data_IF_549511185845
#
_entry.id   IF_549511185845
#
_cell.length_a   1.000
_cell.length_b   1.000
_cell.length_c   1.000
_cell.angle_alpha   90.00
_cell.angle_beta   90.00
_cell.angle_gamma   90.00
#
_symmetry.space_group_name_H-M   'P 1'
#
loop_
_entity.id
_entity.type
_entity.pdbx_description
1 polymer ?
#
# COMPACT_ATOMS: atom_id res chain seq x y z
N UNK A 1 -45.72 -67.51 14.63
CA UNK A 1 -44.90 -67.58 15.54
C UNK A 1 -43.80 -66.57 15.18
N UNK A 2 -42.74 -65.94 16.40
CA UNK A 2 -42.39 -65.38 16.30
C UNK A 2 -41.38 -64.78 15.04
N UNK A 3 -40.36 -63.53 15.42
CA UNK A 3 -39.94 -62.46 16.25
C UNK A 3 -40.22 -61.27 15.68
N UNK A 4 -40.34 -59.94 16.72
CA UNK A 4 -39.35 -59.21 17.84
C UNK A 4 -38.15 -58.45 17.39
N UNK A 5 -37.65 -57.54 17.15
CA UNK A 5 -36.85 -56.99 17.16
C UNK A 5 -37.36 -55.35 17.16
N UNK A 6 -38.04 -54.59 18.07
CA UNK A 6 -37.89 -53.73 18.37
C UNK A 6 -36.44 -53.17 19.31
N UNK A 7 -35.95 -51.97 18.58
CA UNK A 7 -34.64 -51.35 19.41
C UNK A 7 -34.75 -50.15 19.75
N UNK A 8 -34.51 -49.55 21.05
CA UNK A 8 -34.47 -48.27 21.42
C UNK A 8 -33.19 -47.17 21.27
N UNK A 9 -33.56 -45.92 21.09
CA UNK A 9 -33.00 -44.55 21.83
C UNK A 9 -31.34 -45.24 21.86
N UNK A 10 -31.01 -43.91 21.17
CA UNK A 10 -30.03 -42.94 22.47
C UNK A 10 -29.79 -41.83 21.37
N UNK A 11 -29.68 -40.71 22.22
CA UNK A 11 -29.11 -39.52 21.59
C UNK A 11 -27.92 -39.70 21.84
N UNK A 12 -26.76 -38.56 20.54
CA UNK A 12 -25.53 -37.81 20.60
C UNK A 12 -25.79 -36.47 20.25
N UNK A 13 -25.94 -35.83 20.38
CA UNK A 13 -25.74 -34.59 20.34
C UNK A 13 -23.73 -34.61 20.25
N UNK A 14 -23.78 -34.40 19.04
CA UNK A 14 -22.15 -34.03 19.03
C UNK A 14 -21.94 -32.47 18.78
N UNK A 15 -22.04 -31.99 20.07
CA UNK A 15 -21.31 -30.38 19.73
C UNK A 15 -20.10 -30.31 19.67
N UNK A 16 -19.83 -30.06 18.41
CA UNK A 16 -18.65 -29.38 17.74
C UNK A 16 -18.47 -28.18 18.14
N UNK A 17 -17.48 -28.39 19.39
CA UNK A 17 -16.86 -26.80 20.12
C UNK A 17 -15.77 -26.48 18.79
N UNK A 18 -16.24 -25.06 18.24
CA UNK A 18 -15.36 -24.05 17.69
C UNK A 18 -14.26 -23.54 18.48
N UNK A 19 -13.27 -24.08 19.08
CA UNK A 19 -11.86 -23.90 19.35
C UNK A 19 -11.43 -22.72 18.29
N UNK A 20 -11.98 -21.55 18.74
CA UNK A 20 -11.52 -20.25 17.63
C UNK A 20 -10.24 -20.12 19.01
N UNK A 21 -8.80 -20.93 18.29
CA UNK A 21 -7.74 -20.30 18.80
C UNK A 21 -7.49 -18.46 18.12
N UNK A 22 -7.46 -17.71 19.68
CA UNK A 22 -6.80 -16.26 19.16
C UNK A 22 -5.93 -16.54 18.47
N UNK A 23 -5.63 -16.74 16.99
CA UNK A 23 -4.30 -16.18 16.15
C UNK A 23 -3.45 -14.66 17.08
N UNK A 24 -2.80 -15.84 17.67
CA UNK A 24 -1.58 -14.21 18.41
C UNK A 24 -0.68 -14.10 17.22
N UNK A 25 -1.34 -13.08 16.31
CA UNK A 25 0.04 -12.72 15.37
C UNK A 25 1.29 -12.38 16.47
N UNK A 26 2.45 -13.22 15.92
CA UNK A 26 3.94 -13.35 16.71
C UNK A 26 4.04 -12.06 16.14
N UNK A 27 4.22 -10.50 16.27
CA UNK A 27 5.12 -9.82 15.56
C UNK A 27 6.87 -10.02 16.46
N UNK A 28 7.33 -10.71 15.37
CA UNK A 28 8.85 -11.05 15.71
C UNK A 28 9.43 -9.67 16.08
N UNK A 29 9.75 -9.52 17.15
CA UNK A 29 10.55 -8.52 17.93
C UNK A 29 11.65 -9.11 17.90
N UNK A 30 12.35 -8.83 16.82
CA UNK A 30 13.21 -9.52 16.08
C UNK A 30 14.30 -8.59 15.38
N UNK A 31 15.35 -8.30 16.00
CA UNK A 31 17.09 -7.98 15.83
C UNK A 31 16.64 -6.64 15.34
N UNK A 32 16.95 -5.28 15.72
CA UNK A 32 17.33 -4.21 14.97
C UNK A 32 18.60 -4.07 14.04
N UNK A 33 18.12 -4.30 12.90
CA UNK A 33 19.48 -4.11 12.09
C UNK A 33 18.74 -2.83 11.52
N UNK A 34 19.66 -1.78 10.77
CA UNK A 34 19.38 -0.37 10.15
C UNK A 34 18.79 -0.51 9.25
N UNK A 35 17.24 -0.69 9.31
CA UNK A 35 16.44 -0.12 8.24
C UNK A 35 15.39 0.91 8.39
N UNK A 36 15.11 1.95 8.20
CA UNK A 36 14.41 2.72 8.92
C UNK A 36 13.15 2.40 8.86
N UNK A 37 12.46 1.52 9.91
CA UNK A 37 10.81 0.94 10.12
C UNK A 37 10.32 2.92 10.16
N UNK A 38 10.38 2.90 8.79
CA UNK A 38 9.23 4.59 8.26
C UNK A 38 8.06 4.03 7.98
N UNK A 39 6.46 3.92 9.22
CA UNK A 39 5.84 3.86 8.44
C UNK A 39 4.69 5.21 8.16
N UNK A 40 5.20 5.83 8.34
CA UNK A 40 4.95 7.52 8.38
C UNK A 40 5.74 8.63 7.71
N UNK A 41 5.70 9.30 6.92
CA UNK A 41 6.72 9.85 6.13
C UNK A 41 6.45 11.37 5.49
N UNK A 42 6.79 12.43 5.39
CA UNK A 42 6.44 13.88 4.69
C UNK A 42 7.86 13.69 3.32
N UNK A 43 6.89 13.74 2.47
CA UNK A 43 7.81 14.00 1.00
C UNK A 43 7.12 15.52 0.72
N UNK A 44 8.56 15.86 0.03
CA UNK A 44 8.72 17.20 -0.21
C UNK A 44 9.69 17.36 -1.54
N UNK A 45 8.86 17.14 -3.08
CA UNK A 45 9.24 16.69 -4.37
C UNK A 45 8.38 15.68 -5.03
N UNK A 46 8.82 15.62 -6.01
CA UNK A 46 8.86 15.11 -7.13
C UNK A 46 8.70 13.33 -6.72
N UNK A 47 6.90 12.89 -6.91
CA UNK A 47 6.50 11.62 -6.63
C UNK A 47 5.91 10.96 -8.31
N UNK A 48 5.85 9.55 -8.03
CA UNK A 48 4.72 9.30 -9.30
C UNK A 48 5.46 7.77 -9.93
N UNK A 49 4.82 7.52 -11.04
CA UNK A 49 5.00 6.26 -11.62
C UNK A 49 6.95 5.95 -11.71
N UNK A 50 7.23 4.63 -11.27
CA UNK A 50 8.65 4.76 -11.10
C UNK A 50 9.36 4.58 -12.41
N UNK A 51 9.25 4.33 -13.46
CA UNK A 51 9.12 5.30 -14.47
C UNK A 51 8.94 6.15 -14.92
N UNK A 52 8.13 7.27 -14.81
CA UNK A 52 8.10 8.56 -14.63
C UNK A 52 9.14 9.69 -14.11
N UNK A 53 9.28 8.84 -12.76
CA UNK A 53 10.07 9.69 -11.80
C UNK A 53 11.73 9.37 -12.21
N UNK A 54 12.08 8.12 -12.70
CA UNK A 54 13.35 8.03 -13.56
C UNK A 54 13.14 9.27 -14.57
N UNK A 55 12.18 9.17 -15.48
CA UNK A 55 12.62 9.64 -17.00
C UNK A 55 12.48 11.14 -16.48
N UNK A 56 12.28 11.82 -14.77
CA UNK A 56 12.01 13.46 -14.56
C UNK A 56 13.64 13.63 -14.07
N UNK A 57 14.29 13.01 -13.52
CA UNK A 57 15.63 12.75 -12.82
C UNK A 57 16.40 12.81 -13.90
N UNK A 58 16.39 12.32 -14.76
CA UNK A 58 17.35 12.36 -16.11
C UNK A 58 17.02 13.51 -17.18
N UNK A 59 15.95 14.15 -16.69
CA UNK A 59 15.50 15.65 -17.40
C UNK A 59 16.59 16.47 -16.75
N UNK A 60 17.16 17.34 -17.79
CA UNK A 60 17.78 18.82 -17.91
C UNK A 60 16.94 19.41 -16.95
N UNK A 61 18.04 20.03 -16.02
CA UNK A 61 16.98 21.05 -14.88
C UNK A 61 16.24 21.77 -15.31
N UNK A 62 16.85 22.58 -16.61
CA UNK A 62 16.15 23.46 -17.24
C UNK A 62 15.00 23.04 -18.00
N UNK A 63 14.95 22.14 -18.01
CA UNK A 63 13.41 21.46 -18.62
C UNK A 63 12.55 20.34 -17.68
N UNK A 64 12.89 20.02 -16.63
CA UNK A 64 12.49 19.46 -15.35
C UNK A 64 10.78 20.63 -15.21
N UNK A 65 10.71 21.77 -14.79
CA UNK A 65 9.32 22.46 -15.16
C UNK A 65 8.55 22.15 -16.09
N UNK A 66 8.57 22.17 -17.61
CA UNK A 66 8.19 21.19 -18.41
C UNK A 66 7.56 19.79 -18.72
N UNK A 67 8.72 18.94 -18.10
CA UNK A 67 8.73 17.70 -17.74
C UNK A 67 7.23 17.24 -16.59
N UNK A 68 7.03 18.34 -15.71
CA UNK A 68 6.09 18.12 -14.60
C UNK A 68 4.93 18.41 -15.40
N UNK A 69 4.45 19.43 -15.75
CA UNK A 69 3.08 20.08 -16.75
C UNK A 69 3.10 18.61 -17.59
N UNK A 70 4.02 18.54 -18.73
CA UNK A 70 3.41 17.91 -19.79
C UNK A 70 2.88 16.42 -19.77
N UNK A 71 3.58 15.59 -18.18
CA UNK A 71 3.78 14.59 -18.11
C UNK A 71 2.88 14.40 -16.49
N UNK A 72 2.02 15.16 -16.18
CA UNK A 72 1.16 15.14 -15.06
C UNK A 72 0.65 13.70 -14.31
N UNK A 73 0.35 13.46 -13.23
CA UNK A 73 0.05 11.85 -12.90
C UNK A 73 -1.64 11.65 -13.30
N UNK A 74 -1.31 10.48 -13.94
CA UNK A 74 -2.61 10.42 -14.50
C UNK A 74 -2.68 8.59 -14.06
N UNK A 75 -3.58 8.00 -13.34
CA UNK A 75 -3.61 6.36 -12.86
C UNK A 75 -5.42 5.87 -13.33
N UNK A 76 -5.38 4.76 -13.52
CA UNK A 76 -6.66 4.08 -13.68
C UNK A 76 -7.61 3.85 -12.20
N UNK A 77 -8.39 4.72 -12.41
CA UNK A 77 -9.38 4.39 -11.30
C UNK A 77 -10.37 3.38 -11.03
N UNK A 78 -10.10 2.22 -9.92
CA UNK A 78 -10.93 1.33 -9.27
C UNK A 78 -12.52 1.53 -9.65
N UNK A 79 -12.62 0.34 -10.59
CA UNK A 79 -14.49 -0.02 -10.55
C UNK A 79 -15.15 0.55 -9.40
N UNK A 80 -14.64 0.01 -8.29
CA UNK A 80 -15.70 0.64 -7.09
C UNK A 80 -15.32 1.60 -6.43
N UNK A 81 -14.38 2.73 -7.00
CA UNK A 81 -14.22 3.91 -7.28
C UNK A 81 -13.34 4.60 -5.44
N UNK A 82 -13.06 2.92 -4.89
CA UNK A 82 -11.80 3.01 -3.65
C UNK A 82 -10.42 3.38 -3.49
N UNK A 83 -9.57 3.26 -4.98
CA UNK A 83 -8.60 3.29 -5.20
C UNK A 83 -8.10 3.51 -6.70
N UNK A 84 -6.45 4.06 -6.87
CA UNK A 84 -5.92 4.06 -8.17
C UNK A 84 -5.24 2.88 -8.27
N UNK A 85 -4.75 2.86 -9.66
CA UNK A 85 -3.71 2.13 -9.61
C UNK A 85 -2.86 2.45 -11.46
N UNK A 86 -2.07 1.96 -11.66
CA UNK A 86 -1.60 1.54 -13.08
C UNK A 86 -0.98 3.19 -13.62
N UNK A 87 -0.48 4.10 -12.60
CA UNK A 87 -0.28 5.08 -12.89
C UNK A 87 1.14 5.34 -13.56
N UNK A 88 0.52 6.43 -14.55
CA UNK A 88 2.14 7.04 -15.44
C UNK A 88 2.15 8.38 -15.05
N UNK A 89 2.87 9.56 -15.67
CA UNK A 89 3.77 10.50 -15.04
C UNK A 89 3.84 10.93 -13.77
N UNK A 90 3.80 12.14 -13.28
CA UNK A 90 4.40 12.08 -12.16
C UNK A 90 3.85 13.88 -11.25
N UNK A 91 3.67 14.13 -10.05
CA UNK A 91 3.30 14.87 -9.22
C UNK A 91 3.90 15.66 -8.65
N UNK A 92 3.80 16.83 -7.77
CA UNK A 92 4.85 17.40 -6.95
C UNK A 92 4.07 17.78 -5.87
N UNK A 93 4.91 16.91 -4.76
CA UNK A 93 3.94 16.90 -3.08
C UNK A 93 4.95 18.23 -2.26
N UNK A 94 4.06 19.11 -1.54
CA UNK A 94 4.45 20.00 -1.26
C UNK A 94 4.55 19.61 0.58
N UNK A 95 5.04 18.19 1.09
CA UNK A 95 5.58 18.13 2.73
C UNK A 95 3.63 17.64 3.06
N UNK A 96 3.64 16.36 2.05
CA UNK A 96 2.40 15.88 1.84
C UNK A 96 2.97 14.64 3.35
N UNK A 97 2.26 14.72 4.07
CA UNK A 97 2.07 13.13 4.86
C UNK A 97 1.59 12.07 4.14
N UNK A 98 2.54 10.60 4.20
CA UNK A 98 2.41 9.52 3.43
C UNK A 98 2.26 8.82 4.48
N UNK A 99 2.11 7.03 3.92
CA UNK A 99 1.95 6.29 4.49
C UNK A 99 3.38 5.75 3.53
N UNK A 100 4.91 5.19 3.88
CA UNK A 100 5.27 4.61 3.56
C UNK A 100 4.82 2.91 3.40
N UNK A 101 5.13 2.33 2.16
CA UNK A 101 4.53 0.93 1.86
C UNK A 101 6.18 0.54 1.81
N UNK A 102 7.01 1.02 1.06
CA UNK A 102 8.46 0.09 0.89
C UNK A 102 9.30 0.81 0.41
N UNK A 103 10.42 1.28 1.78
CA UNK A 103 11.81 1.96 2.19
C UNK A 103 12.82 0.81 1.49
N UNK A 104 12.91 -0.34 1.26
CA UNK A 104 14.05 -1.37 0.94
C UNK A 104 14.80 -0.88 0.15
N UNK A 105 14.77 0.12 -1.40
CA UNK A 105 15.44 0.39 -2.36
C UNK A 105 15.91 1.87 -1.83
N UNK A 106 17.11 1.82 -1.97
CA UNK A 106 18.21 3.04 -1.73
C UNK A 106 18.08 4.53 -2.74
N UNK A 107 17.40 4.21 -3.55
CA UNK A 107 17.31 5.41 -4.53
C UNK A 107 15.82 5.82 -4.64
N UNK A 108 14.80 5.10 -4.23
CA UNK A 108 13.38 5.22 -3.75
C UNK A 108 12.59 4.76 -2.62
N UNK A 109 11.46 5.28 -2.26
CA UNK A 109 10.69 5.06 -1.60
C UNK A 109 9.27 4.83 -2.12
N UNK A 110 8.64 3.86 -1.61
CA UNK A 110 7.22 3.26 -1.94
C UNK A 110 6.22 4.16 -1.04
N UNK A 111 5.57 5.15 -1.59
CA UNK A 111 4.30 5.62 -0.10
C UNK A 111 3.00 5.83 -0.86
N UNK A 112 2.18 5.18 -0.07
CA UNK A 112 0.74 5.75 0.24
C UNK A 112 0.59 6.75 -0.42
N UNK A 113 0.09 7.69 -1.10
CA UNK A 113 -0.36 9.24 -1.14
C UNK A 113 -1.67 9.17 -1.74
N UNK A 114 -2.45 11.08 -1.68
CA UNK A 114 -3.67 10.62 -1.87
C UNK A 114 -3.90 11.79 -2.84
N UNK A 115 -3.79 11.43 -4.43
CA UNK A 115 -4.08 12.61 -5.82
C UNK A 115 -5.21 12.48 -6.45
N UNK A 116 -4.91 14.15 -6.92
CA UNK A 116 -6.52 13.92 -7.23
C UNK A 116 -6.33 14.09 -8.39
N UNK A 117 -7.60 13.34 -9.22
CA UNK A 117 -7.51 12.73 -11.05
C UNK A 117 -8.87 13.50 -11.04
N UNK A 118 -9.42 13.14 -11.93
CA UNK A 118 -10.76 13.80 -12.98
C UNK A 118 -11.68 13.44 -11.99
N UNK A 119 -11.99 12.77 -11.25
CA UNK A 119 -13.24 11.89 -10.50
C UNK A 119 -12.97 12.19 -9.22
N UNK A 120 -12.38 12.88 -8.62
CA UNK A 120 -11.61 12.60 -7.81
C UNK A 120 -10.32 13.00 -6.43
N UNK A 121 -10.29 12.35 -5.45
CA UNK A 121 -8.93 12.02 -5.35
C UNK A 121 -8.66 10.56 -4.37
N UNK A 122 -7.79 10.00 -4.57
CA UNK A 122 -7.71 8.77 -4.73
C UNK A 122 -6.65 8.44 -4.39
N UNK A 123 -6.32 7.27 -3.15
CA UNK A 123 -4.89 7.20 -2.44
C UNK A 123 -4.71 5.49 -3.63
N UNK A 124 -2.91 5.84 -4.00
CA UNK A 124 -2.32 5.06 -5.08
C UNK A 124 -1.12 4.89 -3.89
N UNK A 125 -0.81 3.98 -5.01
CA UNK A 125 0.73 3.83 -4.62
C UNK A 125 1.78 4.29 -5.37
N UNK A 126 2.97 4.84 -5.18
CA UNK A 126 3.58 5.98 -6.08
C UNK A 126 5.08 5.57 -5.76
N UNK A 127 6.07 6.08 -6.09
CA UNK A 127 7.37 5.87 -5.48
C UNK A 127 7.78 7.71 -5.45
N UNK A 128 8.88 7.76 -4.69
CA UNK A 128 9.52 9.15 -4.63
C UNK A 128 10.72 9.01 -3.94
N UNK A 129 11.82 9.94 -4.81
CA UNK A 129 13.16 9.66 -4.37
C UNK A 129 13.65 9.67 -3.16
N UNK A 130 14.10 8.39 -3.01
CA UNK A 130 14.68 8.51 -1.19
C UNK A 130 15.12 9.78 -0.38
N UNK A 131 15.83 10.34 -0.77
CA UNK A 131 15.97 11.55 0.01
C UNK A 131 14.96 12.92 -0.01
N UNK A 132 13.92 12.82 -0.74
CA UNK A 132 12.77 13.38 -0.74
C UNK A 132 11.64 12.92 0.26
N UNK A 133 11.75 12.02 1.18
CA UNK A 133 11.35 11.08 1.74
C UNK A 133 12.01 11.59 3.18
N UNK A 134 10.84 12.39 4.48
CA UNK A 134 11.32 12.51 5.76
C UNK A 134 10.46 11.65 6.64
N UNK A 135 11.30 10.78 7.37
CA UNK A 135 10.30 9.72 8.45
C UNK A 135 9.57 10.77 9.67
N UNK A 136 8.28 10.79 9.99
CA UNK A 136 7.98 11.30 11.12
C UNK A 136 8.65 10.65 12.27
N UNK A 137 8.84 11.02 13.26
CA UNK A 137 9.30 10.44 14.36
C UNK A 137 8.83 10.30 15.81
#
# INVERSE_FOLDING_TARGET
MKCLTLSPVLAAFAAMALAAAPALAQTSAGASNSKRDCAIGYVTGVAGSAQSVRDYLATPERDRIRYLKDNEIQCKIADDDSHASGCTGVTLLKNEKVSVYDDSDPATTAIVVRVELDRGTYPVIIVAPSNEVKCDE
#
